data_IF_095740262337
#
_entry.id   IF_095740262337
#
_cell.length_a   1.000
_cell.length_b   1.000
_cell.length_c   1.000
_cell.angle_alpha   90.00
_cell.angle_beta   90.00
_cell.angle_gamma   90.00
#
_symmetry.space_group_name_H-M   'P 1'
#
loop_
_entity.id
_entity.type
_entity.pdbx_description
1 polymer ?
#
# COMPACT_ATOMS: atom_id res chain seq x y z
N UNK A 1 21.67 -72.56 18.67
CA UNK A 1 21.75 -73.09 17.75
C UNK A 1 20.40 -73.61 17.51
N UNK A 2 19.47 -73.73 16.68
CA UNK A 2 19.55 -73.63 15.28
C UNK A 2 19.68 -72.62 13.99
N UNK A 3 20.36 -72.58 13.10
CA UNK A 3 20.09 -71.97 11.83
C UNK A 3 19.12 -71.65 11.04
N UNK A 4 18.53 -70.45 10.48
CA UNK A 4 17.63 -70.43 9.59
C UNK A 4 18.33 -68.90 8.91
N UNK A 5 18.41 -69.50 7.69
CA UNK A 5 18.92 -68.18 6.28
C UNK A 5 17.65 -67.69 5.97
N UNK A 6 17.87 -65.66 6.47
CA UNK A 6 17.01 -65.31 5.54
C UNK A 6 17.59 -65.13 4.08
N UNK A 7 16.51 -65.57 3.23
CA UNK A 7 16.84 -64.69 1.87
C UNK A 7 16.18 -63.53 1.54
N UNK A 8 17.44 -62.94 1.26
CA UNK A 8 16.76 -61.27 0.62
C UNK A 8 16.46 -61.03 -0.82
N UNK A 9 14.85 -60.53 -0.74
CA UNK A 9 14.28 -60.76 -2.08
C UNK A 9 14.27 -58.95 -1.86
N UNK A 10 14.83 -58.44 -3.19
CA UNK A 10 14.83 -57.26 -3.66
C UNK A 10 13.75 -56.74 -4.46
N UNK A 11 12.80 -55.95 -3.46
CA UNK A 11 11.55 -55.20 -3.89
C UNK A 11 12.40 -53.88 -4.60
N UNK A 12 12.53 -53.57 -5.82
CA UNK A 12 12.41 -52.32 -6.47
C UNK A 12 11.05 -51.73 -6.02
N UNK A 13 11.32 -49.98 -5.57
CA UNK A 13 9.91 -49.34 -5.50
C UNK A 13 10.24 -48.33 -6.95
N UNK A 14 8.77 -48.29 -7.85
CA UNK A 14 8.70 -47.57 -8.63
C UNK A 14 8.21 -46.15 -8.22
N UNK A 15 9.57 -45.56 -8.42
CA UNK A 15 9.35 -43.77 -7.96
C UNK A 15 8.76 -43.68 -9.17
N UNK A 16 7.48 -43.36 -8.69
CA UNK A 16 6.30 -42.15 -9.80
C UNK A 16 7.19 -41.14 -9.43
N UNK A 17 7.69 -40.50 -10.73
CA UNK A 17 8.00 -38.82 -10.57
C UNK A 17 6.89 -38.16 -11.22
N UNK A 18 6.48 -37.49 -9.81
CA UNK A 18 5.49 -36.37 -9.75
C UNK A 18 6.14 -35.08 -10.52
N UNK A 19 5.61 -34.83 -11.63
CA UNK A 19 5.95 -33.50 -12.72
C UNK A 19 5.13 -32.70 -11.59
N UNK A 20 6.43 -32.16 -11.04
CA UNK A 20 5.92 -30.46 -10.53
C UNK A 20 5.94 -29.33 -11.45
N UNK A 21 4.01 -29.09 -11.80
CA UNK A 21 4.24 -28.68 -12.90
C UNK A 21 4.26 -27.65 -11.91
N UNK A 22 4.83 -26.44 -12.34
CA UNK A 22 4.84 -24.77 -12.38
C UNK A 22 5.82 -24.46 -10.71
N UNK A 23 7.17 -23.99 -11.24
CA UNK A 23 7.50 -23.04 -10.90
C UNK A 23 6.97 -22.15 -12.06
N UNK A 24 6.17 -20.92 -11.51
CA UNK A 24 5.82 -20.25 -12.29
C UNK A 24 7.60 -18.93 -12.56
N UNK A 25 7.78 -18.62 -13.98
CA UNK A 25 8.97 -18.02 -13.70
C UNK A 25 8.99 -16.73 -12.82
N UNK A 26 9.77 -16.24 -12.22
CA UNK A 26 9.65 -14.84 -11.58
C UNK A 26 9.10 -14.01 -12.86
N UNK A 27 8.67 -12.98 -12.56
CA UNK A 27 8.44 -11.56 -13.46
C UNK A 27 9.77 -11.12 -14.04
N UNK A 28 9.45 -10.79 -15.07
CA UNK A 28 11.79 -10.11 -15.38
C UNK A 28 11.10 -8.50 -16.26
N UNK A 29 9.72 -8.33 -15.92
CA UNK A 29 9.63 -6.56 -16.27
C UNK A 29 10.34 -5.74 -14.87
N UNK A 30 10.25 -4.51 -15.77
CA UNK A 30 10.79 -3.82 -14.53
C UNK A 30 9.41 -3.37 -13.43
N UNK A 31 9.87 -2.81 -12.00
CA UNK A 31 9.16 -2.74 -11.36
C UNK A 31 8.99 -1.40 -10.36
N UNK A 32 8.13 -0.46 -10.34
CA UNK A 32 8.10 1.28 -9.72
C UNK A 32 7.32 0.49 -8.59
N UNK A 33 8.21 1.42 -7.22
CA UNK A 33 7.35 1.23 -6.08
C UNK A 33 6.41 2.40 -5.47
N UNK A 34 5.29 2.32 -5.67
CA UNK A 34 4.18 2.83 -5.35
C UNK A 34 3.90 2.87 -4.16
N UNK A 35 4.81 2.89 -2.91
CA UNK A 35 4.46 2.98 -1.31
C UNK A 35 5.59 2.57 -0.42
N UNK A 36 6.01 4.27 -0.42
CA UNK A 36 7.43 3.83 0.21
C UNK A 36 7.11 5.08 1.99
N UNK A 37 6.96 4.74 2.85
CA UNK A 37 7.51 5.50 4.11
C UNK A 37 8.65 5.56 4.41
N UNK A 38 9.28 7.04 4.25
CA UNK A 38 10.69 7.30 4.14
C UNK A 38 11.03 6.95 5.76
N UNK A 39 9.69 7.40 6.81
CA UNK A 39 9.83 7.33 8.43
C UNK A 39 9.12 6.47 8.86
N UNK A 40 9.77 5.90 9.78
CA UNK A 40 8.39 4.83 11.11
C UNK A 40 7.93 5.76 11.92
N UNK A 41 7.14 5.05 12.79
CA UNK A 41 6.54 5.45 13.92
C UNK A 41 6.95 6.42 15.03
N UNK A 42 8.28 6.24 14.98
CA UNK A 42 9.05 7.51 15.80
C UNK A 42 9.87 8.52 14.84
N UNK A 43 9.51 8.54 13.68
CA UNK A 43 9.92 9.77 12.38
C UNK A 43 11.27 9.31 12.40
N UNK A 44 11.65 7.93 12.38
CA UNK A 44 13.25 7.71 12.06
C UNK A 44 13.68 6.98 10.73
N UNK A 45 14.80 7.20 10.43
CA UNK A 45 14.73 6.68 9.13
C UNK A 45 16.58 6.25 8.76
N UNK A 46 16.63 5.59 7.79
CA UNK A 46 17.73 4.98 7.28
C UNK A 46 17.79 6.29 6.04
N UNK A 47 17.37 7.12 5.64
CA UNK A 47 17.28 8.20 4.97
C UNK A 47 16.92 8.00 3.25
N UNK A 48 16.90 9.28 2.42
CA UNK A 48 16.66 9.24 1.28
C UNK A 48 17.53 9.05 0.30
N UNK A 49 18.54 8.95 0.90
CA UNK A 49 20.12 8.32 0.13
C UNK A 49 19.90 6.81 0.25
N UNK A 50 19.75 6.40 1.10
CA UNK A 50 19.89 4.53 1.44
C UNK A 50 18.48 4.07 0.47
N UNK A 51 17.28 4.44 0.37
CA UNK A 51 16.32 3.96 -0.78
C UNK A 51 16.51 4.32 -1.95
N UNK A 52 17.40 5.37 -2.38
CA UNK A 52 17.74 5.65 -3.99
C UNK A 52 19.36 4.62 -4.03
N UNK A 53 19.92 4.13 -2.90
CA UNK A 53 20.76 3.39 -3.15
C UNK A 53 20.17 1.80 -3.18
N UNK A 54 19.21 1.86 -2.49
CA UNK A 54 18.44 0.50 -2.35
C UNK A 54 17.38 0.72 -3.78
N UNK A 55 16.91 1.26 -4.57
CA UNK A 55 16.48 1.08 -5.92
C UNK A 55 17.24 0.92 -6.45
N UNK A 56 18.49 1.86 -6.77
CA UNK A 56 19.33 1.35 -7.76
C UNK A 56 19.87 -0.58 -7.38
N UNK A 57 20.08 -0.73 -6.27
CA UNK A 57 19.96 -2.28 -6.39
C UNK A 57 19.48 -3.34 -7.11
N UNK A 58 17.93 -2.48 -6.61
CA UNK A 58 16.71 -3.58 -7.49
C UNK A 58 16.33 -2.83 -8.95
N UNK A 59 16.84 -2.09 -9.49
CA UNK A 59 16.32 -1.36 -10.75
C UNK A 59 15.10 -0.61 -10.45
N UNK A 60 14.34 -0.35 -9.63
CA UNK A 60 13.16 0.81 -9.14
C UNK A 60 13.86 2.14 -10.11
N UNK A 61 12.89 2.50 -10.87
CA UNK A 61 13.21 3.89 -11.60
C UNK A 61 12.30 4.76 -10.57
N UNK A 62 11.64 4.59 -10.07
CA UNK A 62 10.24 5.37 -9.34
C UNK A 62 9.78 4.97 -8.01
N UNK A 63 9.62 6.04 -7.01
CA UNK A 63 9.23 5.64 -6.15
C UNK A 63 8.02 6.70 -5.40
N UNK A 64 6.95 6.14 -5.06
CA UNK A 64 6.25 7.23 -3.99
C UNK A 64 6.50 7.48 -2.73
N UNK A 65 7.12 8.79 -2.25
CA UNK A 65 7.55 8.44 -0.73
C UNK A 65 6.38 9.55 -0.12
N UNK A 66 6.42 9.15 1.12
CA UNK A 66 5.79 9.48 2.32
C UNK A 66 6.17 9.98 3.91
N UNK A 67 5.27 10.56 4.73
CA UNK A 67 5.81 10.18 5.93
C UNK A 67 4.87 9.14 6.81
N UNK A 68 4.87 9.27 7.86
CA UNK A 68 3.68 8.42 8.85
C UNK A 68 2.90 9.72 9.30
N UNK A 69 1.61 9.76 9.17
CA UNK A 69 0.78 10.90 10.02
C UNK A 69 1.08 11.08 11.38
N UNK A 70 1.01 10.22 12.06
CA UNK A 70 1.00 9.75 13.35
C UNK A 70 2.28 9.37 14.10
N UNK A 71 2.22 9.69 15.35
CA UNK A 71 3.93 9.34 16.05
C UNK A 71 3.31 8.42 17.37
N UNK A 72 4.25 7.29 17.37
CA UNK A 72 3.87 6.44 18.87
C UNK A 72 4.23 7.07 20.06
N UNK A 73 3.04 8.10 20.58
CA UNK A 73 3.76 8.16 22.05
C UNK A 73 4.74 7.27 22.90
N UNK A 74 5.24 7.61 23.52
CA UNK A 74 6.60 6.96 24.95
C UNK A 74 5.71 7.60 25.99
N UNK A 75 4.68 6.92 26.69
CA UNK A 75 4.37 7.11 28.02
C UNK A 75 5.41 7.08 29.50
N UNK A 76 4.92 7.99 30.29
CA UNK A 76 5.61 7.70 31.26
C UNK A 76 5.00 6.70 31.97
N UNK A 77 4.38 6.07 32.14
CA UNK A 77 3.47 5.20 32.58
C UNK A 77 4.27 3.44 31.81
N UNK A 78 4.56 3.86 30.77
CA UNK A 78 5.51 2.06 30.15
C UNK A 78 7.07 2.16 30.82
N UNK A 79 7.06 1.50 31.24
CA UNK A 79 8.86 1.06 31.83
C UNK A 79 9.66 1.09 31.02
N UNK A 80 9.70 0.76 29.18
CA UNK A 80 10.46 1.11 28.51
C UNK A 80 10.03 1.83 27.24
N UNK A 81 10.62 2.36 26.61
CA UNK A 81 10.59 3.29 25.03
C UNK A 81 9.82 1.57 24.22
N UNK A 82 8.64 1.52 23.56
CA UNK A 82 8.09 1.28 22.83
C UNK A 82 9.15 1.02 21.61
N UNK A 83 9.23 -0.11 21.06
CA UNK A 83 9.78 -0.36 19.29
C UNK A 83 8.94 -0.63 18.29
N UNK A 84 7.95 -0.37 18.22
CA UNK A 84 7.03 -0.58 17.74
C UNK A 84 5.70 -0.16 17.81
N UNK A 85 3.99 0.59 17.23
CA UNK A 85 3.30 1.43 17.56
C UNK A 85 2.22 0.24 18.08
N UNK A 86 2.57 -0.42 17.95
CA UNK A 86 1.31 -1.71 18.79
C UNK A 86 2.32 -2.67 19.64
N UNK A 87 3.36 -1.73 20.31
CA UNK A 87 4.11 -2.38 21.56
C UNK A 87 4.20 -2.42 22.15
N UNK A 88 2.99 -0.96 22.88
CA UNK A 88 1.86 -1.48 23.78
C UNK A 88 0.33 -0.29 23.66
N UNK A 89 0.17 -0.06 25.05
CA UNK A 89 -1.14 0.69 25.16
C UNK A 89 -1.47 2.27 24.70
N UNK A 90 -0.19 2.68 24.81
CA UNK A 90 0.37 4.29 24.67
C UNK A 90 -0.45 4.65 23.47
N UNK A 91 -0.92 6.24 23.48
CA UNK A 91 -1.58 6.88 22.41
C UNK A 91 -0.34 6.66 21.05
N UNK A 92 -1.21 6.73 19.73
CA UNK A 92 -0.27 7.68 19.06
C UNK A 92 -1.23 8.97 18.56
N UNK A 93 -0.75 9.83 17.87
CA UNK A 93 -0.81 11.61 18.05
C UNK A 93 -0.54 11.65 16.57
N UNK A 94 -1.08 12.98 15.56
CA UNK A 94 -0.90 13.29 14.72
C UNK A 94 0.67 14.28 14.78
N UNK A 95 1.10 13.71 13.65
CA UNK A 95 2.47 15.08 13.75
C UNK A 95 2.74 15.31 12.03
N UNK A 96 2.43 16.81 12.15
CA UNK A 96 2.74 17.38 10.79
C UNK A 96 3.84 17.77 10.40
N UNK A 97 5.07 17.55 11.68
CA UNK A 97 6.71 17.98 11.05
C UNK A 97 6.73 16.67 10.51
N UNK A 98 6.42 15.57 9.89
CA UNK A 98 6.75 14.42 9.35
C UNK A 98 6.65 14.83 7.65
N UNK A 99 5.95 15.89 7.15
CA UNK A 99 6.13 16.17 5.96
C UNK A 99 7.26 17.08 5.27
N UNK A 100 8.23 18.24 6.66
CA UNK A 100 8.79 18.80 6.51
C UNK A 100 9.89 17.54 6.80
N UNK A 101 10.29 16.70 7.20
CA UNK A 101 11.54 15.68 6.75
C UNK A 101 11.44 15.13 5.71
N UNK A 102 10.23 14.39 5.21
CA UNK A 102 10.20 14.18 3.63
C UNK A 102 10.74 14.93 3.18
N UNK A 103 9.95 16.48 2.88
CA UNK A 103 10.55 17.27 1.66
C UNK A 103 12.08 17.53 2.00
N UNK A 104 12.71 17.78 3.24
CA UNK A 104 14.46 18.18 3.17
C UNK A 104 15.19 16.97 2.99
N UNK A 105 14.65 15.54 3.08
CA UNK A 105 14.95 14.41 2.42
C UNK A 105 15.38 13.96 1.63
N UNK A 106 14.37 14.52 0.26
CA UNK A 106 13.95 14.34 -0.65
C UNK A 106 15.12 15.24 -1.26
N UNK A 107 14.95 16.81 -0.88
CA UNK A 107 15.49 18.21 -1.52
C UNK A 107 17.10 17.66 -1.45
N UNK A 108 17.52 17.20 -0.45
CA UNK A 108 18.60 17.19 0.01
C UNK A 108 19.89 16.44 -1.27
N UNK A 109 19.23 15.27 -2.12
CA UNK A 109 19.06 14.61 -3.11
C UNK A 109 19.82 15.50 -4.33
N UNK A 110 20.87 15.08 -4.99
CA UNK A 110 21.09 15.21 -6.08
C UNK A 110 19.60 15.48 -7.52
N UNK A 111 19.70 16.71 -8.06
CA UNK A 111 18.48 17.16 -9.06
C UNK A 111 17.68 15.40 -9.76
N UNK A 112 18.42 14.55 -10.51
CA UNK A 112 18.16 13.13 -11.06
C UNK A 112 17.34 12.04 -10.42
N UNK A 113 17.99 12.08 -8.65
CA UNK A 113 17.77 11.35 -7.89
C UNK A 113 15.88 11.78 -7.29
N UNK A 114 16.15 13.06 -7.29
CA UNK A 114 14.78 13.62 -6.66
C UNK A 114 13.70 13.61 -7.88
N UNK A 115 14.11 13.34 -8.76
CA UNK A 115 13.32 13.34 -10.14
C UNK A 115 12.38 11.76 -10.10
N UNK A 116 13.63 10.60 -9.37
CA UNK A 116 12.51 9.79 -9.03
C UNK A 116 11.74 9.34 -8.10
N UNK A 117 11.87 10.30 -7.31
CA UNK A 117 10.98 10.47 -6.15
C UNK A 117 9.95 11.27 -5.98
N UNK A 118 8.65 10.65 -5.80
CA UNK A 118 7.58 11.39 -6.38
C UNK A 118 6.38 11.40 -4.35
N UNK A 119 6.61 13.11 -3.90
CA UNK A 119 6.01 13.03 -2.46
C UNK A 119 4.80 13.32 -2.39
N UNK A 120 4.28 12.46 -1.19
CA UNK A 120 2.83 12.58 -0.90
C UNK A 120 3.02 13.09 0.29
N UNK A 121 1.98 14.26 0.64
CA UNK A 121 2.33 15.03 1.99
C UNK A 121 0.69 14.15 2.76
N UNK A 122 1.41 13.86 3.90
CA UNK A 122 0.33 12.93 4.99
C UNK A 122 0.07 13.21 5.96
N UNK A 123 0.93 14.24 7.02
CA UNK A 123 1.03 14.96 7.96
C UNK A 123 -0.03 15.97 8.13
N UNK A 124 -1.12 15.55 8.79
CA UNK A 124 -2.61 16.10 9.03
C UNK A 124 -3.60 15.54 9.33
N UNK A 125 -4.34 16.29 11.06
CA UNK A 125 -5.51 15.47 11.49
C UNK A 125 -6.54 15.64 10.26
N UNK A 126 -6.88 13.97 9.59
CA UNK A 126 -7.68 14.19 9.15
C UNK A 126 -9.50 14.32 9.52
N UNK A 127 -9.35 14.32 11.07
CA UNK A 127 -10.43 14.80 11.38
C UNK A 127 -10.54 16.68 11.74
N UNK A 128 -9.46 16.80 11.51
CA UNK A 128 -9.52 18.67 11.52
C UNK A 128 -10.18 19.39 10.17
N UNK A 129 -11.33 19.83 10.46
CA UNK A 129 -12.23 20.96 9.35
C UNK A 129 -11.10 22.02 8.85
N UNK A 130 -9.85 22.24 9.45
CA UNK A 130 -8.45 23.02 8.66
C UNK A 130 -7.78 22.43 8.30
N UNK A 131 -7.62 21.33 8.15
CA UNK A 131 -6.53 20.42 7.53
C UNK A 131 -6.34 20.25 6.20
N UNK A 132 -7.56 21.17 5.15
CA UNK A 132 -7.35 21.73 3.99
C UNK A 132 -6.73 22.89 4.07
N UNK A 133 -7.02 24.02 4.65
CA UNK A 133 -6.44 24.96 4.97
C UNK A 133 -4.69 24.89 4.82
N UNK A 134 -4.44 23.99 5.83
CA UNK A 134 -2.91 23.21 6.18
C UNK A 134 -2.21 23.07 4.98
N UNK A 135 -3.26 22.13 4.00
CA UNK A 135 -2.64 21.19 3.10
C UNK A 135 -1.89 22.79 2.10
N UNK A 136 -3.03 23.04 1.75
CA UNK A 136 -3.21 24.26 0.72
C UNK A 136 -2.41 25.35 0.56
N UNK A 137 -1.48 25.15 1.91
CA UNK A 137 -0.02 26.38 2.52
C UNK A 137 1.03 25.58 2.52
N UNK A 138 0.74 24.17 2.47
CA UNK A 138 1.79 23.25 2.44
C UNK A 138 2.41 23.09 0.81
N UNK A 139 1.54 23.21 -0.21
CA UNK A 139 1.47 23.23 -1.63
C UNK A 139 1.70 24.73 -1.83
N UNK A 140 1.70 25.41 -1.42
CA UNK A 140 2.03 26.67 -1.38
C UNK A 140 3.50 27.28 -1.64
N UNK A 141 4.09 26.49 0.38
CA UNK A 141 5.17 26.90 0.47
C UNK A 141 5.88 25.92 -0.56
N UNK A 142 5.57 24.72 -1.13
CA UNK A 142 6.41 23.71 -2.13
C UNK A 142 5.88 23.68 -3.49
N UNK A 143 5.53 24.68 -4.47
CA UNK A 143 5.16 24.51 -5.82
C UNK A 143 5.74 23.25 -6.65
N UNK A 144 4.71 22.81 -6.95
CA UNK A 144 5.09 21.22 -7.61
C UNK A 144 5.56 20.21 -6.97
N UNK A 145 5.99 20.28 -5.78
CA UNK A 145 7.02 19.39 -4.67
C UNK A 145 6.08 17.73 -4.71
N UNK A 146 5.05 18.42 -3.86
CA UNK A 146 4.01 17.22 -3.72
C UNK A 146 3.05 16.72 -4.79
N UNK A 147 3.33 15.82 -5.16
CA UNK A 147 2.37 15.16 -6.08
C UNK A 147 1.34 13.90 -5.91
N UNK A 148 0.83 14.03 -4.11
CA UNK A 148 -0.44 13.54 -3.87
C UNK A 148 -0.26 13.74 -2.64
N UNK A 149 -1.72 13.26 -2.16
CA UNK A 149 -2.11 13.57 -0.38
C UNK A 149 -2.00 12.24 -0.30
N UNK A 150 -1.33 11.73 1.07
CA UNK A 150 -1.43 10.46 2.00
C UNK A 150 -0.29 9.80 2.49
N UNK A 151 0.19 8.79 2.58
CA UNK A 151 -0.89 8.08 3.51
C UNK A 151 -1.75 8.74 4.59
N UNK A 152 -3.02 8.91 4.20
CA UNK A 152 -4.27 9.24 4.88
C UNK A 152 -4.90 8.09 5.53
N UNK A 153 -4.13 8.28 6.80
CA UNK A 153 -4.84 6.43 7.58
C UNK A 153 -5.84 6.77 8.45
N UNK A 154 -6.92 5.90 7.96
CA UNK A 154 -8.33 5.91 8.57
C UNK A 154 -8.86 4.63 10.00
N UNK A 155 -9.57 4.13 9.44
CA UNK A 155 -9.86 2.81 10.08
C UNK A 155 -8.71 1.72 9.56
N UNK A 156 -7.92 1.75 10.91
CA UNK A 156 -6.67 0.68 10.63
C UNK A 156 -6.85 -0.22 12.34
N UNK A 157 -7.51 -1.63 12.24
CA UNK A 157 -7.32 -2.54 13.14
C UNK A 157 -7.13 -1.48 14.71
N UNK A 158 -5.80 -1.79 15.36
CA UNK A 158 -5.60 -1.64 16.42
C UNK A 158 -4.94 0.02 16.59
N UNK A 159 -4.59 0.44 15.99
CA UNK A 159 -4.36 2.04 14.96
C UNK A 159 -5.45 2.70 15.58
N UNK A 160 -6.12 2.62 15.01
CA UNK A 160 -7.53 3.39 14.87
C UNK A 160 -8.00 3.39 16.82
N UNK A 161 -8.28 2.76 17.18
CA UNK A 161 -8.27 2.35 18.62
C UNK A 161 -7.05 3.75 19.70
N UNK A 162 -5.95 3.35 18.92
CA UNK A 162 -4.70 3.84 19.62
C UNK A 162 -4.57 5.58 19.09
N UNK A 163 -5.40 6.07 18.13
CA UNK A 163 -5.64 7.50 18.19
C UNK A 163 -5.93 8.34 19.23
N UNK A 164 -5.45 9.51 19.32
CA UNK A 164 -5.79 10.02 20.45
C UNK A 164 -7.13 10.58 20.44
N UNK A 165 -7.32 11.10 19.32
CA UNK A 165 -8.40 12.26 19.25
C UNK A 165 -9.64 11.39 18.59
N UNK A 166 -10.46 12.38 17.62
CA UNK A 166 -11.61 11.50 16.97
C UNK A 166 -11.14 10.57 16.06
N UNK A 167 -11.89 9.45 15.74
CA UNK A 167 -11.84 8.31 15.24
C UNK A 167 -11.79 8.52 13.56
N UNK A 168 -10.87 8.62 12.73
CA UNK A 168 -10.80 8.67 11.29
C UNK A 168 -11.84 7.55 10.90
N UNK A 169 -12.10 8.57 9.53
CA UNK A 169 -13.27 7.77 9.14
C UNK A 169 -13.13 8.45 7.05
N UNK A 170 -13.19 7.49 5.93
CA UNK A 170 -12.81 7.94 4.89
C UNK A 170 -14.03 9.52 4.56
N UNK A 171 -15.28 9.04 5.18
CA UNK A 171 -16.32 10.05 4.64
C UNK A 171 -16.30 11.20 5.68
N UNK A 172 -14.98 11.18 6.33
CA UNK A 172 -15.18 12.28 7.17
C UNK A 172 -15.52 13.86 6.76
N UNK A 173 -16.33 15.00 7.35
CA UNK A 173 -16.71 16.28 6.20
C UNK A 173 -14.87 16.90 6.26
N UNK A 174 -14.22 16.59 7.35
CA UNK A 174 -12.78 17.70 7.19
C UNK A 174 -11.97 16.36 5.50
N UNK A 175 -12.34 15.56 5.64
CA UNK A 175 -11.64 15.04 4.69
C UNK A 175 -12.28 15.04 3.28
N UNK A 176 -13.22 15.01 2.84
CA UNK A 176 -14.08 15.87 2.18
C UNK A 176 -13.82 16.89 1.98
N UNK A 177 -13.21 18.21 2.41
CA UNK A 177 -12.65 19.30 2.04
C UNK A 177 -11.55 18.94 1.47
N UNK A 178 -10.59 18.12 2.20
CA UNK A 178 -9.18 17.90 1.31
C UNK A 178 -9.81 16.86 0.28
N UNK A 179 -10.36 16.26 -0.08
CA UNK A 179 -10.52 15.63 -1.51
C UNK A 179 -10.95 16.84 -2.53
N UNK A 180 -11.58 17.94 -2.17
CA UNK A 180 -11.96 18.55 -2.90
C UNK A 180 -10.55 19.92 -3.33
N UNK A 181 -9.41 19.98 -2.62
CA UNK A 181 -8.29 20.33 -2.46
C UNK A 181 -7.41 19.79 -3.36
N UNK A 182 -7.78 17.97 -3.33
CA UNK A 182 -6.64 17.43 -3.99
C UNK A 182 -7.44 17.17 -5.63
N UNK A 183 -8.49 17.18 -5.91
CA UNK A 183 -9.08 17.64 -7.00
C UNK A 183 -8.57 19.02 -7.57
N UNK A 184 -8.90 19.96 -6.83
CA UNK A 184 -8.50 20.93 -7.64
C UNK A 184 -6.82 21.37 -7.69
N UNK A 185 -6.03 20.87 -7.23
CA UNK A 185 -4.58 20.64 -7.52
C UNK A 185 -4.28 19.77 -8.32
N UNK A 186 -4.98 18.66 -8.84
CA UNK A 186 -4.93 17.48 -9.91
C UNK A 186 -3.67 16.58 -8.83
N UNK A 187 -4.11 16.25 -7.66
CA UNK A 187 -3.55 14.99 -7.05
C UNK A 187 -4.01 14.10 -6.94
N UNK A 188 -3.76 12.69 -6.79
CA UNK A 188 -4.31 11.78 -6.79
C UNK A 188 -4.37 11.43 -4.92
N UNK A 189 -5.32 11.13 -4.21
CA UNK A 189 -5.31 10.70 -2.34
C UNK A 189 -5.18 9.03 -2.73
N UNK A 190 -3.87 9.56 -1.64
CA UNK A 190 -3.86 7.66 -0.85
C UNK A 190 -4.44 7.26 0.56
N UNK A 191 -5.33 6.28 0.49
CA UNK A 191 -6.24 6.04 1.48
C UNK A 191 -6.01 4.84 1.96
N UNK A 192 -5.53 5.10 3.26
CA UNK A 192 -5.58 3.74 4.08
C UNK A 192 -6.98 3.50 4.54
N UNK A 193 -7.87 2.67 4.56
CA UNK A 193 -8.99 2.54 4.97
C UNK A 193 -9.37 1.01 4.88
N UNK A 194 -9.68 0.24 6.20
CA UNK A 194 -9.82 -0.87 6.34
C UNK A 194 -11.42 -1.26 5.87
N UNK A 195 -11.67 -2.06 4.99
CA UNK A 195 -12.70 -2.67 4.65
C UNK A 195 -13.48 -3.08 5.96
N UNK A 196 -13.27 -3.46 6.86
CA UNK A 196 -13.90 -4.59 7.89
C UNK A 196 -13.09 -4.15 9.13
N UNK A 197 -13.76 -4.91 10.23
CA UNK A 197 -13.36 -5.37 11.40
C UNK A 197 -12.83 -6.61 11.70
N UNK A 198 -11.81 -7.04 12.76
CA UNK A 198 -11.49 -7.85 12.97
C UNK A 198 -12.59 -9.47 13.57
N UNK A 199 -13.55 -8.94 13.44
CA UNK A 199 -15.04 -10.07 13.59
C UNK A 199 -16.04 -10.12 12.39
N UNK A 200 -15.88 -9.51 11.57
CA UNK A 200 -16.81 -9.11 10.55
C UNK A 200 -16.26 -10.06 9.21
N UNK A 201 -17.53 -10.70 8.79
CA UNK A 201 -17.35 -11.59 7.68
C UNK A 201 -18.00 -10.93 6.11
N UNK A 202 -18.02 -9.40 6.52
CA UNK A 202 -18.39 -8.65 5.54
C UNK A 202 -18.04 -7.01 5.22
N UNK A 203 -18.60 -6.49 4.47
CA UNK A 203 -17.56 -5.16 4.24
C UNK A 203 -18.19 -3.72 5.54
N UNK A 204 -18.03 -4.28 6.64
CA UNK A 204 -19.10 -3.22 7.51
C UNK A 204 -18.28 -1.45 7.23
N UNK A 205 -17.15 -0.98 6.92
CA UNK A 205 -17.29 -0.08 6.46
C UNK A 205 -17.31 0.69 5.24
N UNK A 206 -17.45 -0.35 3.92
CA UNK A 206 -17.81 0.19 2.99
C UNK A 206 -18.32 1.50 2.82
N UNK A 207 -19.27 1.53 3.65
CA UNK A 207 -20.21 3.34 3.09
C UNK A 207 -19.51 4.47 3.30
N UNK A 208 -18.41 4.04 3.97
CA UNK A 208 -17.19 4.93 4.54
C UNK A 208 -16.48 5.65 2.87
N UNK A 209 -16.01 4.81 2.33
CA UNK A 209 -15.17 4.55 1.11
C UNK A 209 -16.20 4.84 -0.25
N UNK A 210 -17.59 4.88 -0.30
CA UNK A 210 -18.15 4.76 -1.49
C UNK A 210 -19.16 5.76 -1.76
N UNK A 211 -19.06 6.35 -0.06
CA UNK A 211 -19.27 8.14 -0.39
C UNK A 211 -18.38 8.98 -0.10
N UNK A 212 -17.13 8.46 0.01
CA UNK A 212 -16.28 9.76 -0.62
C UNK A 212 -15.74 9.37 -2.23
N UNK A 213 -15.56 8.27 -2.53
CA UNK A 213 -16.13 7.88 -4.16
C UNK A 213 -17.22 9.08 -4.85
N UNK A 214 -18.10 8.70 -4.31
CA UNK A 214 -19.26 9.28 -4.75
C UNK A 214 -19.39 10.58 -5.23
N UNK A 215 -18.76 11.49 -4.11
CA UNK A 215 -19.53 12.70 -3.79
C UNK A 215 -18.04 13.81 -4.43
N UNK A 216 -16.95 12.68 -4.77
CA UNK A 216 -15.68 13.46 -4.82
C UNK A 216 -15.02 12.96 -6.20
N UNK A 217 -15.77 12.85 -7.32
CA UNK A 217 -15.70 11.82 -8.68
C UNK A 217 -14.50 12.50 -9.32
N UNK A 218 -13.96 13.62 -9.00
CA UNK A 218 -13.04 14.44 -9.56
C UNK A 218 -11.58 14.20 -9.14
N UNK A 219 -11.51 13.85 -7.78
CA UNK A 219 -10.41 13.15 -6.99
C UNK A 219 -10.22 11.66 -7.26
N UNK A 220 -9.12 11.60 -7.57
CA UNK A 220 -8.53 10.05 -7.68
C UNK A 220 -7.70 9.33 -6.49
N UNK A 221 -8.47 8.31 -6.21
CA UNK A 221 -8.12 7.90 -4.79
C UNK A 221 -7.33 6.30 -5.06
N UNK A 222 -6.74 6.09 -4.89
CA UNK A 222 -5.54 4.93 -4.10
C UNK A 222 -5.78 4.49 -3.06
N UNK A 223 -6.24 3.06 -3.70
CA UNK A 223 -6.82 3.08 -1.50
C UNK A 223 -5.93 1.86 -1.72
N UNK A 224 -5.35 1.77 -0.44
CA UNK A 224 -3.88 0.82 -0.17
C UNK A 224 -4.72 -0.74 0.31
N UNK A 225 -3.67 -1.42 -0.15
CA UNK A 225 -3.99 -2.70 0.07
C UNK A 225 -5.81 -2.98 -0.08
N UNK A 226 -6.52 -2.50 -0.85
CA UNK A 226 -8.31 -2.49 -1.18
C UNK A 226 -8.48 -2.81 0.19
N UNK A 227 -8.33 -2.33 1.66
CA UNK A 227 -8.78 -2.17 2.58
C UNK A 227 -8.45 -3.66 3.45
N UNK A 228 -7.38 -4.43 3.04
CA UNK A 228 -6.55 -5.84 4.12
C UNK A 228 -5.99 -5.10 4.69
N UNK A 229 -5.90 -5.98 5.95
CA UNK A 229 -4.60 -5.56 6.53
C UNK A 229 -3.95 -7.20 7.53
N UNK A 230 -2.98 -6.98 7.54
CA UNK A 230 -1.90 -8.71 8.12
C UNK A 230 -3.05 -9.37 9.41
N UNK A 231 -3.91 -7.83 9.98
CA UNK A 231 -4.48 -8.66 11.22
C UNK A 231 -6.08 -9.61 10.68
N UNK A 232 -6.37 -8.74 9.66
CA UNK A 232 -7.32 -9.23 9.20
C UNK A 232 -7.26 -10.24 8.26
N UNK A 233 -6.26 -10.70 7.34
CA UNK A 233 -5.91 -11.88 6.79
C UNK A 233 -6.01 -13.09 7.53
N UNK A 234 -5.32 -12.73 8.53
CA UNK A 234 -5.32 -13.72 9.86
C UNK A 234 -6.41 -13.89 10.67
N UNK A 235 -7.63 -13.50 10.42
CA UNK A 235 -8.59 -13.48 12.07
C UNK A 235 -9.80 -13.54 11.50
N UNK A 236 -9.89 -13.70 9.98
CA UNK A 236 -11.16 -13.64 9.17
C UNK A 236 -10.89 -14.02 7.78
N UNK A 237 -12.16 -14.69 7.03
CA UNK A 237 -11.82 -15.12 5.81
C UNK A 237 -12.53 -14.59 5.23
N UNK A 238 -11.69 -13.34 4.18
CA UNK A 238 -12.22 -12.37 3.24
C UNK A 238 -12.79 -12.58 2.15
N UNK A 239 -13.67 -13.72 1.66
CA UNK A 239 -14.03 -14.30 0.58
C UNK A 239 -14.85 -13.25 -0.09
N UNK A 240 -15.42 -11.93 0.73
CA UNK A 240 -16.21 -10.82 -0.06
C UNK A 240 -15.61 -10.07 -0.72
N UNK A 241 -14.17 -10.21 -0.18
CA UNK A 241 -13.58 -8.62 -0.84
C UNK A 241 -13.57 -8.26 -2.56
N UNK A 242 -12.82 -9.90 -3.22
CA UNK A 242 -13.49 -10.18 -4.67
C UNK A 242 -14.43 -9.50 -5.05
N UNK A 243 -15.54 -9.68 -4.68
CA UNK A 243 -16.72 -9.34 -4.90
C UNK A 243 -17.24 -7.49 -5.07
N UNK A 244 -16.72 -7.21 -3.24
CA UNK A 244 -16.68 -5.68 -3.08
C UNK A 244 -15.49 -5.13 -4.53
N UNK A 245 -14.28 -5.40 -4.58
CA UNK A 245 -13.81 -4.68 -5.56
C UNK A 245 -13.87 -4.53 -6.63
N UNK A 246 -14.75 -6.09 -7.40
CA UNK A 246 -15.08 -5.95 -8.85
C UNK A 246 -16.00 -5.10 -8.81
N UNK A 247 -17.34 -4.69 -7.97
CA UNK A 247 -18.34 -3.90 -7.98
C UNK A 247 -17.80 -1.93 -7.82
N UNK A 248 -16.89 -2.04 -6.85
CA UNK A 248 -16.13 -0.88 -6.93
C UNK A 248 -15.54 0.18 -7.92
N UNK A 249 -14.68 -0.85 -8.41
CA UNK A 249 -14.37 -0.56 -9.61
C UNK A 249 -15.20 -0.08 -11.42
N UNK A 250 -16.54 -1.25 -11.13
CA UNK A 250 -17.64 -0.89 -11.93
C UNK A 250 -18.05 0.23 -12.06
N UNK A 251 -18.05 0.92 -10.71
CA UNK A 251 -18.87 1.80 -10.42
C UNK A 251 -18.14 3.43 -9.91
N UNK A 252 -16.70 3.05 -9.99
CA UNK A 252 -16.50 4.18 -9.57
C UNK A 252 -15.39 4.87 -10.59
N UNK A 253 -15.48 5.12 -11.55
CA UNK A 253 -13.90 5.74 -12.47
C UNK A 253 -12.81 6.37 -11.52
N UNK A 254 -12.87 6.73 -10.49
CA UNK A 254 -11.77 7.71 -9.84
C UNK A 254 -11.41 6.63 -8.91
N UNK A 255 -11.67 5.34 -8.59
CA UNK A 255 -10.75 4.43 -8.25
C UNK A 255 -9.59 3.41 -8.71
N UNK A 256 -8.50 3.51 -7.45
CA UNK A 256 -7.45 2.47 -7.59
C UNK A 256 -6.85 2.02 -6.86
N UNK A 257 -6.67 0.63 -6.90
CA UNK A 257 -5.89 -0.04 -6.37
C UNK A 257 -5.08 -0.07 -6.28
N UNK A 258 -3.86 -0.05 -4.47
CA UNK A 258 -2.30 0.38 -4.52
C UNK A 258 -2.26 -1.20 -4.05
N UNK A 259 -1.49 -2.32 -5.03
CA UNK A 259 -1.77 -3.35 -3.95
C UNK A 259 -0.37 -3.80 -3.44
N UNK A 260 -0.21 -3.52 -2.28
CA UNK A 260 1.04 -3.70 -1.58
C UNK A 260 0.32 -4.79 0.07
N UNK A 261 1.54 -5.17 0.37
CA UNK A 261 1.32 -6.11 2.18
C UNK A 261 0.43 -7.37 1.96
N UNK A 262 -0.72 -6.88 2.14
CA UNK A 262 -1.51 -7.98 3.01
C UNK A 262 -2.57 -8.00 1.85
N UNK A 263 -2.63 -7.46 0.65
CA UNK A 263 -4.11 -8.02 -0.38
C UNK A 263 -3.41 -9.43 -0.97
N UNK A 264 -2.15 -9.71 -1.51
CA UNK A 264 -1.54 -10.82 -1.36
C UNK A 264 -2.35 -11.89 -1.05
N UNK A 265 -2.69 -12.11 0.28
CA UNK A 265 -3.13 -13.24 1.34
C UNK A 265 -4.50 -13.33 1.00
N UNK A 266 -5.35 -12.27 -0.03
CA UNK A 266 -6.43 -12.63 -0.40
C UNK A 266 -6.31 -13.21 -1.88
N UNK A 267 -5.35 -12.46 -2.65
CA UNK A 267 -5.24 -12.80 -3.98
C UNK A 267 -4.80 -14.44 -4.48
N UNK A 268 -4.25 -14.73 -3.38
CA UNK A 268 -3.58 -15.88 -2.92
C UNK A 268 -3.60 -16.51 -1.61
N UNK A 269 -4.89 -17.12 -1.76
CA UNK A 269 -4.82 -17.55 -0.29
C UNK A 269 -4.47 -18.99 -0.40
N UNK A 270 -3.69 -19.22 0.89
CA UNK A 270 -2.82 -20.21 1.17
C UNK A 270 -1.71 -20.61 -0.11
N UNK A 271 -0.88 -19.93 -1.00
CA UNK A 271 -0.08 -19.30 -1.94
C UNK A 271 -0.87 -19.66 -3.24
N UNK A 272 -1.86 -20.58 -3.57
CA UNK A 272 -2.51 -20.89 -4.54
C UNK A 272 -3.49 -19.46 -5.36
N UNK A 273 -3.16 -18.96 -6.52
CA UNK A 273 -3.23 -17.80 -7.19
C UNK A 273 -4.50 -17.91 -7.69
N UNK A 274 -5.66 -16.78 -6.86
CA UNK A 274 -7.07 -16.80 -7.96
C UNK A 274 -7.46 -16.37 -8.65
N UNK A 275 -7.37 -17.53 -9.85
CA UNK A 275 -7.74 -16.67 -11.27
C UNK A 275 -8.84 -15.72 -11.66
N UNK A 276 -9.78 -15.81 -10.16
CA UNK A 276 -10.58 -14.49 -10.39
C UNK A 276 -10.15 -12.83 -10.74
N UNK A 277 -9.40 -12.80 -9.33
CA UNK A 277 -8.22 -11.60 -9.18
C UNK A 277 -7.08 -11.08 -10.60
N UNK A 278 -6.71 -12.24 -11.35
CA UNK A 278 -6.19 -12.04 -12.58
C UNK A 278 -7.10 -11.56 -13.73
N UNK A 279 -8.32 -12.31 -14.17
CA UNK A 279 -9.46 -11.51 -14.74
C UNK A 279 -10.04 -9.97 -14.20
N UNK A 280 -9.86 -9.70 -13.01
CA UNK A 280 -10.47 -8.51 -12.91
C UNK A 280 -8.69 -7.77 -12.75
N UNK A 281 -7.72 -7.62 -12.61
CA UNK A 281 -7.01 -7.00 -13.40
C UNK A 281 -6.61 -6.45 -14.70
N UNK A 282 -7.12 -7.65 -15.70
CA UNK A 282 -7.13 -7.29 -16.76
C UNK A 282 -8.21 -6.69 -17.37
N UNK A 283 -9.20 -7.09 -16.23
CA UNK A 283 -10.37 -6.16 -17.20
C UNK A 283 -10.16 -4.26 -16.89
N UNK A 284 -9.00 -4.35 -15.68
CA UNK A 284 -9.32 -2.64 -15.35
C UNK A 284 -7.54 -2.63 -15.22
N UNK A 285 -6.96 -2.68 -16.66
CA UNK A 285 -5.59 -2.83 -16.75
C UNK A 285 -4.55 -1.84 -16.17
N UNK A 286 -5.54 -0.61 -16.22
CA UNK A 286 -4.88 0.91 -15.55
C UNK A 286 -5.37 1.09 -14.07
N UNK A 287 -6.44 0.43 -13.20
CA UNK A 287 -6.52 0.53 -12.34
C UNK A 287 -6.07 -0.20 -10.97
N UNK A 288 -4.70 -1.21 -11.22
CA UNK A 288 -3.79 -1.67 -10.44
C UNK A 288 -2.73 -1.18 -9.90
N UNK A 289 -1.57 -0.68 -9.25
CA UNK A 289 -0.36 -0.82 -9.38
C UNK A 289 0.21 -1.35 -7.92
N UNK A 290 1.76 -1.77 -8.05
CA UNK A 290 1.98 -2.20 -6.45
C UNK A 290 3.23 -1.62 -5.91
N UNK A 291 3.08 -1.82 -4.58
CA UNK A 291 4.34 -0.51 -3.18
C UNK A 291 4.74 -2.12 -2.65
N UNK A 292 5.62 -1.30 -1.99
CA UNK A 292 6.35 -2.36 -0.99
C UNK A 292 5.67 -2.00 0.67
N UNK A 293 5.11 -1.04 1.09
CA UNK A 293 4.47 -0.51 1.85
C UNK A 293 6.02 -0.65 3.18
N UNK A 294 7.24 -0.14 3.06
CA UNK A 294 8.27 -0.26 4.02
C UNK A 294 8.38 1.13 4.53
N UNK A 295 8.95 0.88 5.95
CA UNK A 295 8.99 1.78 6.70
C UNK A 295 9.92 2.16 7.30
N UNK A 296 10.78 3.41 7.22
CA UNK A 296 11.81 3.79 7.73
C UNK A 296 12.93 3.00 7.59
N UNK A 297 12.76 1.83 7.16
CA UNK A 297 13.81 0.73 6.69
C UNK A 297 13.71 0.38 5.36
N UNK A 298 14.54 0.13 4.87
CA UNK A 298 13.97 -0.41 3.21
C UNK A 298 14.59 -1.84 2.65
N UNK A 299 15.66 -2.58 3.85
CA UNK A 299 15.80 -3.66 3.10
C UNK A 299 14.55 -4.66 3.13
N UNK A 300 13.95 -4.61 3.19
CA UNK A 300 12.33 -5.90 2.85
C UNK A 300 11.59 -5.20 1.45
N UNK A 301 12.32 -4.50 1.03
CA UNK A 301 11.31 -3.83 -0.47
C UNK A 301 11.57 -5.05 -1.55
N UNK A 302 12.63 -5.14 -1.43
CA UNK A 302 13.03 -6.62 -2.70
C UNK A 302 11.79 -7.64 -2.11
N UNK A 303 11.46 -8.56 -1.47
CA UNK A 303 10.61 -9.19 -0.67
C UNK A 303 9.36 -8.32 -1.16
N UNK A 304 8.84 -7.56 -0.64
CA UNK A 304 7.68 -6.91 -0.58
C UNK A 304 7.32 -6.90 -1.52
N UNK A 305 7.90 -6.66 -2.98
CA UNK A 305 7.44 -6.55 -4.28
C UNK A 305 7.83 -7.31 -4.44
N UNK A 306 8.80 -8.59 -4.76
CA UNK A 306 8.88 -9.62 -5.37
C UNK A 306 7.81 -11.14 -5.28
N UNK A 307 6.94 -10.89 -3.75
CA UNK A 307 5.93 -11.62 -3.86
C UNK A 307 4.40 -10.98 -4.36
N UNK A 308 4.80 -10.36 -6.06
CA UNK A 308 4.13 -10.11 -6.41
C UNK A 308 3.92 -10.91 -7.39
N UNK A 309 5.22 -11.79 -7.57
CA UNK A 309 6.07 -12.35 -8.90
C UNK A 309 4.90 -13.22 -9.69
N UNK A 310 4.31 -14.09 -8.80
CA UNK A 310 3.49 -14.91 -9.25
C UNK A 310 1.90 -14.34 -9.97
N UNK A 311 1.57 -13.22 -9.51
CA UNK A 311 0.50 -12.31 -10.25
C UNK A 311 0.46 -11.78 -11.56
N UNK A 312 1.89 -10.87 -11.57
CA UNK A 312 2.65 -10.78 -12.83
C UNK A 312 2.87 -11.35 -13.20
N UNK A 313 3.40 -12.72 -12.98
CA UNK A 313 3.78 -13.63 -14.20
C UNK A 313 2.14 -14.15 -14.96
N UNK A 314 1.21 -14.45 -13.51
CA UNK A 314 -0.10 -14.66 -14.31
C UNK A 314 -0.53 -13.78 -15.77
N UNK A 315 -0.75 -12.69 -15.79
CA UNK A 315 -1.45 -11.54 -16.83
C UNK A 315 -0.59 -11.62 -17.99
N UNK A 316 -1.48 -10.96 -18.84
CA UNK A 316 -0.80 -10.89 -19.79
C UNK A 316 0.17 -9.52 -19.78
N UNK A 317 1.78 -9.80 -21.08
CA UNK A 317 2.95 -9.22 -20.72
C UNK A 317 2.35 -7.21 -20.70
N UNK A 318 1.22 -6.84 -21.14
CA UNK A 318 1.13 -5.25 -21.22
C UNK A 318 0.18 -5.08 -19.99
N UNK A 319 0.08 -6.14 -19.53
CA UNK A 319 -0.96 -5.37 -18.25
C UNK A 319 -0.09 -5.76 -17.15
N UNK A 320 0.93 -6.43 -17.32
CA UNK A 320 2.02 -6.92 -16.04
C UNK A 320 2.94 -6.05 -15.71
N UNK A 321 2.96 -5.08 -17.15
CA UNK A 321 3.78 -4.13 -17.10
C UNK A 321 3.18 -2.34 -16.38
N UNK A 322 2.19 -2.49 -16.95
CA UNK A 322 1.00 -1.66 -16.47
C UNK A 322 0.80 -1.43 -15.14
N UNK A 323 0.43 -2.13 -14.37
CA UNK A 323 0.56 -2.86 -12.82
C UNK A 323 1.67 -2.72 -12.21
N UNK A 324 2.89 -3.16 -12.46
CA UNK A 324 4.11 -2.85 -12.05
C UNK A 324 4.97 -1.84 -12.02
N UNK A 325 4.51 -1.11 -13.26
CA UNK A 325 5.52 0.01 -13.77
C UNK A 325 4.89 1.26 -13.83
N UNK A 326 3.71 1.30 -14.87
CA UNK A 326 3.21 2.30 -15.52
C UNK A 326 1.97 3.49 -14.92
N UNK A 327 1.16 2.28 -14.06
CA UNK A 327 0.12 2.77 -13.64
C UNK A 327 0.33 3.66 -12.58
N UNK A 328 1.62 3.70 -11.68
CA UNK A 328 1.94 4.77 -10.75
C UNK A 328 2.37 6.07 -11.20
N UNK A 329 2.75 6.49 -12.50
CA UNK A 329 2.71 7.82 -13.48
C UNK A 329 1.95 7.79 -13.56
N UNK A 330 0.97 7.51 -14.48
CA UNK A 330 0.05 7.66 -14.51
C UNK A 330 -1.21 8.86 -14.05
N UNK A 331 -1.37 7.95 -12.79
CA UNK A 331 -1.95 8.44 -11.48
C UNK A 331 -1.55 10.17 -11.55
N UNK A 332 -0.21 10.09 -11.28
CA UNK A 332 0.43 11.37 -10.78
C UNK A 332 -0.25 12.75 -11.69
N UNK A 333 -0.15 14.25 -11.12
CA UNK A 333 -0.11 14.99 -11.44
C UNK A 333 0.22 15.68 -13.03
N UNK A 334 -0.95 16.43 -13.73
CA UNK A 334 -0.20 16.67 -15.34
C UNK A 334 -0.27 15.30 -16.35
N UNK A 335 -0.34 14.06 -15.67
CA UNK A 335 -0.36 12.47 -16.46
C UNK A 335 -1.31 12.33 -17.02
N UNK A 336 -2.52 12.07 -16.02
CA UNK A 336 -3.76 11.70 -16.34
C UNK A 336 -4.77 12.66 -17.29
N UNK A 337 -4.33 13.92 -17.57
CA UNK A 337 -5.17 14.59 -18.79
C UNK A 337 -4.95 14.55 -19.81
N UNK A 338 -3.84 13.62 -20.52
CA UNK A 338 -3.08 13.59 -21.54
C UNK A 338 -3.72 12.09 -22.15
N UNK A 339 -4.46 11.15 -21.38
CA UNK A 339 -5.13 9.90 -21.53
C UNK A 339 -6.48 10.24 -21.95
N UNK A 340 -7.08 11.52 -22.23
CA UNK A 340 -8.80 11.67 -22.17
C UNK A 340 -8.73 13.36 -23.87
N UNK A 341 -7.47 13.02 -24.32
CA UNK A 341 -7.62 13.66 -25.58
C UNK A 341 -7.57 12.01 -26.81
#
# INVERSE_FOLDING_TARGET
MPNKSHHYSWWLPLLFAYASTGCSAAYQGKVNDAEVHLVDYFQRSEGAQALIDNMDMLDIDHAYVMGLPVIKKWDHSQPKAPRFVYGDDAPVYYYSHTDELVAREVESLPKAQQDRLHPFLSGFNTTDLNAAEYIERELTFRPNFWQGIGEIITRHDHLTALTADEKPRANHPALHKVYDVAARYDLPVLLHANITSQRENEPLYIKELTQALEQHPETRFLWAHAGTTSTLTRTIDMRFLYQTVASLLSEHDNLYILASWSLIDVVMPKGQLDRRWVSLIEAYPERFMIGSDVVGAFGYQETALSTWDPVLSALPAHVAEKMAYQNMLSVLPGQHKNEKQ
#
